data_IF_061453467893
#
_entry.id   IF_061453467893
#
_cell.length_a   1.000
_cell.length_b   1.000
_cell.length_c   1.000
_cell.angle_alpha   90.00
_cell.angle_beta   90.00
_cell.angle_gamma   90.00
#
_symmetry.space_group_name_H-M   'P 1'
#
loop_
_entity.id
_entity.type
_entity.pdbx_description
1 polymer ?
#
# COMPACT_ATOMS: atom_id res chain seq x y z
N UNK A 1 -11.87 24.40 1.29
CA UNK A 1 -12.63 24.25 0.17
C UNK A 1 -12.19 22.85 -0.33
N UNK A 2 -13.41 22.08 -1.28
CA UNK A 2 -13.03 20.70 -1.65
C UNK A 2 -11.77 20.68 -2.67
N UNK A 3 -11.11 20.05 -2.80
CA UNK A 3 -9.63 19.18 -3.04
C UNK A 3 -10.12 19.16 -4.68
N UNK A 4 -9.37 19.43 -6.00
CA UNK A 4 -9.10 19.47 -6.92
C UNK A 4 -9.75 18.28 -7.58
N UNK A 5 -9.51 16.67 -6.94
CA UNK A 5 -9.96 15.73 -6.92
C UNK A 5 -11.15 15.20 -6.74
N UNK A 6 -11.54 15.82 -5.29
CA UNK A 6 -13.50 15.56 -5.54
C UNK A 6 -14.12 16.42 -6.13
N UNK A 7 -13.53 17.82 -6.56
CA UNK A 7 -14.12 18.62 -7.47
C UNK A 7 -14.46 18.22 -8.75
N UNK A 8 -13.18 17.28 -9.46
CA UNK A 8 -13.38 16.24 -10.57
C UNK A 8 -14.29 15.16 -10.75
N UNK A 9 -14.24 14.65 -9.65
CA UNK A 9 -15.08 12.87 -9.18
C UNK A 9 -16.73 13.80 -8.70
N UNK A 10 -17.12 14.75 -8.72
CA UNK A 10 -18.35 15.57 -8.89
C UNK A 10 -18.97 16.40 -9.63
N UNK A 11 -18.11 16.64 -10.55
CA UNK A 11 -18.07 17.16 -12.13
C UNK A 11 -18.49 15.56 -13.02
N UNK A 12 -17.96 14.56 -13.07
CA UNK A 12 -17.84 13.70 -13.84
C UNK A 12 -19.16 12.86 -13.30
N UNK A 13 -19.50 12.81 -12.18
CA UNK A 13 -21.10 12.14 -12.05
C UNK A 13 -21.87 13.32 -12.21
N UNK A 14 -21.70 14.51 -11.82
CA UNK A 14 -22.71 15.61 -12.80
C UNK A 14 -22.98 15.62 -14.07
N UNK A 15 -21.96 15.29 -14.90
CA UNK A 15 -21.90 14.83 -16.58
C UNK A 15 -22.33 13.80 -16.80
N UNK A 16 -22.29 12.52 -16.14
CA UNK A 16 -22.88 11.18 -16.40
C UNK A 16 -24.51 11.40 -16.34
N UNK A 17 -25.00 12.05 -15.48
CA UNK A 17 -25.76 12.17 -15.12
C UNK A 17 -26.89 12.93 -16.30
N UNK A 18 -26.18 13.82 -16.53
CA UNK A 18 -26.65 14.64 -17.45
C UNK A 18 -26.54 14.14 -19.12
N UNK A 19 -25.39 13.31 -19.22
CA UNK A 19 -25.73 12.62 -20.50
C UNK A 19 -26.65 11.71 -20.45
N UNK A 20 -27.17 10.68 -19.47
CA UNK A 20 -28.21 10.03 -19.15
C UNK A 20 -29.19 10.92 -19.56
N UNK A 21 -29.49 12.06 -18.90
CA UNK A 21 -31.01 12.77 -19.36
C UNK A 21 -31.08 12.84 -20.92
N UNK A 22 -29.56 12.88 -21.95
CA UNK A 22 -30.15 13.43 -22.95
C UNK A 22 -30.53 12.37 -23.91
N UNK A 23 -29.63 11.08 -22.97
CA UNK A 23 -29.94 9.99 -23.49
C UNK A 23 -31.73 9.06 -23.48
N UNK A 24 -31.98 9.96 -22.70
CA UNK A 24 -33.54 9.36 -21.99
C UNK A 24 -34.37 10.36 -22.68
N UNK A 25 -34.07 11.39 -23.47
CA UNK A 25 -35.03 12.37 -23.80
C UNK A 25 -35.31 13.70 -22.99
N UNK A 26 -35.30 13.32 -21.80
CA UNK A 26 -35.46 14.58 -20.61
C UNK A 26 -35.26 15.98 -20.88
N UNK A 27 -33.77 16.22 -21.31
CA UNK A 27 -33.07 17.57 -22.23
C UNK A 27 -32.41 16.93 -23.07
N UNK A 28 -32.36 18.00 -24.18
CA UNK A 28 -32.12 18.52 -25.62
C UNK A 28 -30.25 18.38 -25.83
N UNK A 29 -29.95 18.51 -24.69
CA UNK A 29 -28.33 18.85 -24.74
C UNK A 29 -27.75 18.56 -23.09
N UNK A 30 -26.23 18.51 -23.01
CA UNK A 30 -25.65 18.39 -21.94
C UNK A 30 -24.84 19.48 -21.61
N UNK A 31 -25.20 20.56 -20.50
CA UNK A 31 -25.31 21.57 -19.72
C UNK A 31 -24.04 21.70 -19.49
N UNK A 32 -23.21 20.50 -19.22
CA UNK A 32 -22.22 20.75 -18.89
C UNK A 32 -21.16 20.10 -19.31
N UNK A 33 -21.12 19.98 -20.75
CA UNK A 33 -20.10 19.86 -21.86
C UNK A 33 -19.10 21.05 -22.06
N UNK A 34 -19.35 22.38 -21.74
CA UNK A 34 -17.72 23.33 -21.61
C UNK A 34 -17.54 22.92 -20.12
N UNK A 35 -17.77 22.65 -19.49
CA UNK A 35 -16.72 22.63 -17.81
C UNK A 35 -15.99 21.39 -17.98
N UNK A 36 -14.60 21.87 -17.23
CA UNK A 36 -13.29 21.09 -18.06
C UNK A 36 -13.10 20.76 -16.07
N UNK A 37 -12.35 19.35 -16.06
CA UNK A 37 -11.95 19.25 -14.91
C UNK A 37 -10.62 20.23 -14.48
N UNK A 38 -10.54 20.77 -13.19
CA UNK A 38 -9.53 20.99 -12.53
C UNK A 38 -8.23 20.13 -12.57
N UNK A 39 -7.05 20.61 -13.01
CA UNK A 39 -5.49 19.84 -12.96
C UNK A 39 -5.72 19.61 -11.50
N UNK A 40 -5.29 18.30 -11.27
CA UNK A 40 -5.33 17.40 -9.83
C UNK A 40 -3.98 17.63 -9.47
N UNK A 41 -2.65 17.83 -10.57
CA UNK A 41 -1.15 18.09 -10.11
C UNK A 41 -0.98 19.52 -9.23
N UNK A 42 -1.89 20.05 -9.51
CA UNK A 42 -1.88 21.49 -8.88
C UNK A 42 -2.14 21.88 -7.54
N UNK A 43 -2.53 20.36 -6.64
CA UNK A 43 -2.84 20.21 -5.58
C UNK A 43 -3.12 19.43 -4.66
N UNK A 44 -2.03 18.67 -4.49
CA UNK A 44 -1.70 17.97 -3.72
C UNK A 44 -1.73 17.45 -2.70
N UNK A 45 -2.81 17.25 -1.94
CA UNK A 45 -2.70 17.45 -0.31
C UNK A 45 -2.27 16.62 0.55
N UNK A 46 -1.95 15.29 -0.21
CA UNK A 46 -1.66 13.85 0.58
C UNK A 46 -0.51 13.49 0.40
N UNK A 47 1.02 13.90 0.34
CA UNK A 47 2.30 13.69 0.00
C UNK A 47 2.66 12.57 0.89
N UNK A 48 2.96 11.15 0.73
CA UNK A 48 3.55 10.53 1.64
C UNK A 48 4.60 10.07 1.41
N UNK A 49 5.39 9.81 2.44
CA UNK A 49 6.63 9.03 2.65
C UNK A 49 7.06 7.99 3.24
N UNK A 50 7.58 7.23 2.52
CA UNK A 50 8.51 6.11 2.95
C UNK A 50 8.82 5.80 4.58
N UNK A 51 8.59 4.58 5.18
CA UNK A 51 8.92 4.44 6.23
C UNK A 51 10.32 4.05 6.20
N UNK A 52 11.50 4.36 7.62
CA UNK A 52 12.44 3.75 7.67
C UNK A 52 12.68 2.28 7.92
N UNK A 53 13.62 1.55 8.49
CA UNK A 53 13.35 0.66 8.61
C UNK A 53 13.52 0.53 10.50
N UNK A 54 13.97 1.48 11.23
CA UNK A 54 14.18 1.90 12.25
C UNK A 54 12.67 2.43 12.91
N UNK A 55 12.26 3.33 11.87
CA UNK A 55 10.63 3.52 12.36
C UNK A 55 9.83 2.16 12.22
N UNK A 56 9.67 1.18 11.32
CA UNK A 56 8.67 0.20 11.21
C UNK A 56 9.43 -0.58 12.60
N UNK A 57 10.80 -0.97 13.13
CA UNK A 57 10.84 -1.78 14.17
C UNK A 57 10.18 -0.73 15.25
N UNK A 58 10.27 0.43 15.52
CA UNK A 58 9.46 1.39 16.70
C UNK A 58 8.09 1.39 16.59
N UNK A 59 7.54 1.37 15.21
CA UNK A 59 6.12 1.27 15.19
C UNK A 59 5.16 -0.05 15.51
N UNK A 60 6.09 -1.09 15.34
CA UNK A 60 5.77 -2.67 15.54
C UNK A 60 5.95 -2.88 16.97
N UNK A 61 6.83 -2.41 17.58
CA UNK A 61 7.03 -2.69 19.57
C UNK A 61 6.06 -1.22 19.98
N UNK A 62 5.78 -0.18 19.35
CA UNK A 62 4.78 0.64 20.45
C UNK A 62 3.34 -0.59 19.97
N UNK A 63 3.11 -1.01 19.01
CA UNK A 63 1.83 -1.74 18.41
C UNK A 63 1.86 -2.61 18.75
N UNK A 64 2.73 -3.50 19.67
CA UNK A 64 2.82 -4.70 20.58
C UNK A 64 2.46 -4.74 21.39
N UNK A 65 3.27 -3.09 22.21
CA UNK A 65 2.99 -3.44 23.93
C UNK A 65 1.55 -1.96 23.94
N UNK A 66 1.06 -1.92 22.79
CA UNK A 66 -0.64 -1.05 22.63
C UNK A 66 -1.35 -1.90 23.14
N UNK A 67 -2.49 -1.00 23.90
CA UNK A 67 -4.24 -1.80 24.16
C UNK A 67 -4.07 -2.10 22.89
N UNK A 68 -5.47 -2.79 22.67
CA UNK A 68 -6.26 -3.93 21.78
C UNK A 68 -6.89 -2.49 21.24
N UNK A 69 -7.06 -2.64 19.71
CA UNK A 69 -8.05 -1.26 19.24
C UNK A 69 -8.86 -2.27 18.09
N UNK A 70 -10.10 -1.97 18.27
CA UNK A 70 -11.56 -2.59 17.74
C UNK A 70 -11.29 -3.65 17.10
N UNK A 71 -10.61 -4.72 18.76
CA UNK A 71 -10.87 -5.88 17.92
C UNK A 71 -9.16 -6.94 17.78
N UNK A 72 -8.76 -6.03 18.06
CA UNK A 72 -6.86 -6.70 17.50
C UNK A 72 -6.19 -6.28 18.62
N UNK A 73 -5.24 -6.99 19.37
CA UNK A 73 -4.44 -7.58 20.04
C UNK A 73 -3.12 -6.35 19.86
N UNK A 74 -2.78 -5.92 20.79
CA UNK A 74 -1.52 -5.35 20.45
C UNK A 74 -0.35 -6.04 19.79
N UNK A 75 0.11 -7.51 19.86
CA UNK A 75 0.72 -8.35 18.93
C UNK A 75 -0.15 -8.76 17.71
N UNK A 76 -1.05 -8.78 17.88
CA UNK A 76 -1.83 -9.28 16.33
C UNK A 76 -1.31 -7.92 15.76
N UNK A 77 -1.39 -6.50 16.08
CA UNK A 77 -1.62 -5.56 15.04
C UNK A 77 -0.24 -5.52 14.61
N UNK A 78 1.23 -6.13 15.94
CA UNK A 78 2.19 -5.74 14.99
C UNK A 78 2.62 -6.39 13.92
N UNK A 79 1.88 -7.52 13.84
CA UNK A 79 2.01 -9.03 13.04
C UNK A 79 1.17 -8.01 11.55
N UNK A 80 0.29 -7.43 11.83
CA UNK A 80 -0.52 -6.72 10.75
C UNK A 80 0.70 -5.59 10.49
N UNK A 81 0.92 -4.81 10.71
CA UNK A 81 1.88 -3.84 10.11
C UNK A 81 3.69 -4.47 9.64
N UNK A 82 3.98 -5.36 10.24
CA UNK A 82 4.34 -6.51 9.54
C UNK A 82 4.01 -6.61 8.00
N UNK A 83 2.95 -7.35 7.72
CA UNK A 83 2.32 -8.04 6.80
C UNK A 83 2.12 -6.91 5.54
N UNK A 84 1.76 -5.74 6.11
CA UNK A 84 1.25 -4.47 5.33
C UNK A 84 2.79 -3.61 4.41
N UNK A 85 3.58 -3.71 5.08
CA UNK A 85 5.14 -3.50 5.14
C UNK A 85 5.84 -4.17 4.20
N UNK A 86 5.76 -5.93 4.26
CA UNK A 86 6.32 -6.64 3.34
C UNK A 86 5.26 -7.27 2.11
N UNK A 87 4.00 -7.41 2.38
CA UNK A 87 3.15 -7.31 1.19
C UNK A 87 2.85 -6.55 0.17
N UNK A 88 2.74 -5.16 0.84
CA UNK A 88 2.30 -4.24 -0.09
C UNK A 88 0.32 -4.28 -0.11
N UNK A 89 0.18 -5.09 0.82
CA UNK A 89 -1.35 -5.41 0.55
C UNK A 89 -2.42 -3.94 1.60
N UNK A 90 -3.50 -3.49 0.62
CA UNK A 90 -4.44 -2.36 0.86
C UNK A 90 -5.28 -3.41 2.35
N UNK A 91 -5.55 -1.91 3.25
CA UNK A 91 -5.99 -2.41 4.64
C UNK A 91 -7.34 -3.11 4.43
N UNK A 92 -7.78 -3.37 3.35
CA UNK A 92 -9.32 -3.43 2.87
C UNK A 92 -8.66 -5.25 2.69
N UNK A 93 -7.90 -5.43 2.14
CA UNK A 93 -7.12 -6.89 1.42
C UNK A 93 -6.52 -7.30 2.57
N UNK A 94 -6.19 -6.89 3.84
CA UNK A 94 -5.49 -7.27 5.14
C UNK A 94 -6.79 -7.95 6.02
N UNK A 95 -7.34 -6.92 6.14
CA UNK A 95 -9.23 -7.50 7.06
C UNK A 95 -9.52 -8.83 6.20
N UNK A 96 -9.43 -8.81 4.84
CA UNK A 96 -10.02 -9.88 4.13
C UNK A 96 -9.60 -11.05 4.46
N UNK A 97 -8.19 -11.48 5.16
CA UNK A 97 -7.24 -12.65 5.28
C UNK A 97 -7.61 -13.90 6.24
N UNK A 98 -8.00 -15.08 5.94
CA UNK A 98 -8.26 -15.73 6.57
C UNK A 98 -6.73 -17.21 6.89
N UNK A 99 -6.98 -17.70 7.98
CA UNK A 99 -6.03 -19.06 8.08
C UNK A 99 -5.69 -19.61 6.43
N UNK A 100 -7.27 -19.98 5.75
CA UNK A 100 -6.94 -20.48 4.47
C UNK A 100 -6.35 -19.94 3.34
N UNK A 101 -6.58 -18.04 3.62
CA UNK A 101 -5.53 -17.45 2.76
C UNK A 101 -4.23 -17.58 2.59
N UNK A 102 -3.45 -18.30 3.24
CA UNK A 102 -2.43 -18.93 3.66
C UNK A 102 -1.69 -19.86 3.32
N UNK A 103 -0.79 -20.10 2.58
CA UNK A 103 0.12 -21.51 2.12
C UNK A 103 0.74 -21.37 2.09
N UNK A 104 1.15 -21.41 3.86
CA UNK A 104 2.46 -21.42 4.64
C UNK A 104 3.74 -22.77 4.57
N UNK A 105 3.19 -24.06 3.82
CA UNK A 105 3.94 -24.86 3.20
C UNK A 105 4.49 -25.48 1.65
N UNK A 106 3.72 -24.29 0.80
CA UNK A 106 4.67 -24.08 -0.37
C UNK A 106 5.74 -23.68 -0.22
N UNK A 107 6.44 -23.67 -1.50
CA UNK A 107 7.85 -23.42 -2.12
C UNK A 107 8.02 -22.57 -3.04
N UNK A 108 7.81 -21.04 -3.12
CA UNK A 108 7.95 -20.38 -2.09
C UNK A 108 6.41 -20.38 -0.99
N UNK A 109 6.61 -19.85 -0.12
CA UNK A 109 4.85 -19.83 0.72
C UNK A 109 4.67 -18.11 0.37
N UNK A 110 3.10 -18.33 0.30
CA UNK A 110 2.13 -17.38 -0.21
C UNK A 110 1.19 -16.73 0.71
N UNK A 111 0.80 -15.60 0.11
CA UNK A 111 -0.52 -15.26 0.64
C UNK A 111 -1.28 -14.94 -0.87
N UNK A 112 -2.55 -15.39 -0.43
CA UNK A 112 -4.12 -15.30 -1.79
C UNK A 112 -5.00 -14.15 -1.35
N UNK A 113 -5.39 -13.22 -2.00
CA UNK A 113 -5.86 -11.93 -1.99
C UNK A 113 -7.13 -12.87 -2.87
N UNK A 114 -7.96 -12.89 -2.14
CA UNK A 114 -9.57 -13.13 -3.37
C UNK A 114 -10.27 -12.15 -4.34
N UNK A 115 -10.15 -12.15 -5.46
CA UNK A 115 -10.67 -11.54 -6.47
C UNK A 115 -12.00 -10.57 -5.91
N UNK A 116 -12.68 -10.62 -5.08
CA UNK A 116 -13.81 -9.99 -4.64
C UNK A 116 -13.12 -8.46 -3.66
N UNK A 117 -12.17 -8.65 -2.94
CA UNK A 117 -11.55 -8.00 -2.20
C UNK A 117 -10.39 -6.92 -2.76
N UNK A 118 -10.06 -8.13 -3.92
CA UNK A 118 -8.99 -7.31 -4.98
C UNK A 118 -9.69 -6.67 -5.90
N UNK A 119 -9.07 -4.60 -5.77
CA UNK A 119 -9.38 -3.76 -6.50
C UNK A 119 -9.37 -4.06 -7.68
N UNK A 120 -9.05 -5.07 -8.63
CA UNK A 120 -9.34 -5.04 -10.17
C UNK A 120 -9.96 -6.36 -10.10
N UNK A 121 -10.80 -7.09 -9.10
CA UNK A 121 -11.33 -8.43 -9.35
C UNK A 121 -10.42 -9.32 -9.94
N UNK A 122 -9.62 -9.51 -9.65
CA UNK A 122 -8.66 -10.85 -9.42
C UNK A 122 -8.15 -11.20 -8.77
N UNK A 123 -7.71 -12.99 -8.56
CA UNK A 123 -7.36 -13.02 -7.23
C UNK A 123 -5.75 -13.01 -7.46
N UNK A 124 -5.07 -12.46 -6.49
CA UNK A 124 -3.81 -12.30 -6.38
C UNK A 124 -2.72 -12.94 -5.67
N UNK A 125 -2.14 -14.08 -6.13
CA UNK A 125 -0.82 -14.77 -5.25
C UNK A 125 0.40 -13.89 -4.89
N UNK A 126 0.96 -13.75 -3.78
CA UNK A 126 2.18 -13.14 -3.33
C UNK A 126 2.93 -14.09 -2.33
N UNK A 127 4.45 -13.87 -3.41
CA UNK A 127 5.40 -14.73 -1.76
C UNK A 127 5.31 -14.21 -0.88
N UNK A 128 5.61 -15.02 0.12
CA UNK A 128 5.89 -14.21 1.76
C UNK A 128 7.38 -14.87 1.97
N UNK A 129 7.97 -13.51 2.65
CA UNK A 129 9.31 -13.64 3.20
C UNK A 129 9.79 -14.47 4.57
N UNK A 130 10.81 -15.23 4.58
CA UNK A 130 10.66 -16.54 5.77
C UNK A 130 9.90 -16.18 7.14
N UNK A 131 10.84 -14.84 8.11
CA UNK A 131 10.55 -14.48 9.16
C UNK A 131 8.76 -13.58 8.82
N UNK A 132 8.29 -13.38 7.95
CA UNK A 132 6.69 -13.20 7.71
C UNK A 132 5.56 -14.33 8.03
N UNK A 133 6.55 -15.44 7.60
CA UNK A 133 6.09 -16.65 7.77
C UNK A 133 6.03 -17.24 8.95
N UNK A 134 7.35 -16.86 9.76
CA UNK A 134 7.42 -16.94 11.38
C UNK A 134 6.25 -16.69 12.43
N UNK A 135 6.20 -15.10 11.68
CA UNK A 135 5.22 -14.25 12.71
C UNK A 135 3.75 -14.62 12.07
N UNK A 136 3.36 -14.74 11.41
CA UNK A 136 2.24 -15.17 10.88
C UNK A 136 1.56 -17.19 11.04
N UNK A 137 2.46 -17.83 11.33
CA UNK A 137 2.40 -18.97 11.58
C UNK A 137 1.23 -19.45 12.60
N UNK A 138 2.16 -18.95 14.38
CA UNK A 138 1.48 -19.11 14.71
C UNK A 138 -0.16 -17.97 15.21
N UNK A 139 -0.01 -16.76 14.66
CA UNK A 139 -1.36 -16.51 14.77
C UNK A 139 -2.47 -17.08 13.51
N UNK A 140 -2.03 -17.87 12.52
CA UNK A 140 -3.03 -18.43 11.62
C UNK A 140 -3.66 -19.67 12.75
N UNK A 141 -2.55 -20.21 13.49
CA UNK A 141 -2.80 -21.73 13.73
C UNK A 141 -3.50 -21.33 15.02
N UNK A 142 -3.56 -20.09 15.92
CA UNK A 142 -4.49 -19.96 17.18
C UNK A 142 -6.01 -19.43 16.68
N UNK A 143 -6.09 -19.58 14.72
CA UNK A 143 -7.59 -19.26 14.99
C UNK A 143 -8.03 -20.21 13.75
N UNK A 144 -9.44 -20.44 13.88
CA UNK A 144 -10.34 -21.13 12.52
C UNK A 144 -9.61 -21.14 10.94
N UNK A 145 -9.47 -21.94 9.82
CA UNK A 145 -9.11 -21.37 8.88
C UNK A 145 -9.93 -20.75 8.26
N UNK A 146 -11.35 -20.11 8.79
CA UNK A 146 -12.24 -19.44 7.76
C UNK A 146 -12.35 -18.01 8.31
N UNK A 147 -11.80 -18.24 9.93
CA UNK A 147 -11.67 -17.33 10.82
C UNK A 147 -10.60 -15.97 10.08
N UNK A 148 -11.40 -14.74 10.09
CA UNK A 148 -10.11 -13.61 9.73
C UNK A 148 -8.93 -13.71 10.81
N UNK A 149 -7.67 -13.73 10.32
CA UNK A 149 -6.49 -13.34 10.68
C UNK A 149 -5.95 -12.25 11.64
N UNK A 150 -7.32 -10.95 10.79
CA UNK A 150 -7.38 -9.49 12.49
C UNK A 150 -8.76 -9.47 12.33
N UNK A 151 -9.54 -9.80 13.11
CA UNK A 151 -10.88 -9.90 13.19
C UNK A 151 -11.38 -8.29 13.85
N UNK A 152 -12.62 -7.86 13.60
CA UNK A 152 -13.12 -6.29 14.13
C UNK A 152 -12.81 -4.89 12.85
N UNK A 153 -13.36 -3.98 13.06
CA UNK A 153 -13.49 -2.76 12.65
C UNK A 153 -12.29 -2.16 11.94
N UNK A 154 -11.34 -2.53 12.35
CA UNK A 154 -9.87 -1.68 12.28
C UNK A 154 -9.71 -0.93 11.00
N UNK A 155 -10.14 -1.60 10.04
CA UNK A 155 -9.55 -1.08 8.70
C UNK A 155 -10.29 -0.32 8.00
N UNK A 156 -11.83 -0.13 8.57
CA UNK A 156 -12.36 1.14 8.66
C UNK A 156 -11.59 2.53 9.26
N UNK A 157 -10.91 2.30 10.04
CA UNK A 157 -10.02 3.11 11.29
C UNK A 157 -8.37 2.77 11.00
N UNK A 158 -8.14 2.65 10.37
CA UNK A 158 -6.42 2.05 10.05
C UNK A 158 -5.76 3.71 10.14
N UNK A 159 -6.44 4.78 9.83
CA UNK A 159 -5.87 5.60 9.90
C UNK A 159 -5.78 6.46 11.41
N UNK A 160 -7.00 6.29 12.46
CA UNK A 160 -6.54 6.43 13.88
C UNK A 160 -5.84 5.47 14.71
N UNK A 161 -5.68 3.89 14.39
CA UNK A 161 -4.72 3.02 14.46
C UNK A 161 -3.46 3.55 14.69
N UNK A 162 -2.91 3.36 13.36
CA UNK A 162 -1.64 4.32 13.16
C UNK A 162 -1.38 5.26 13.60
N UNK A 163 -2.13 6.42 13.60
CA UNK A 163 -1.59 7.46 14.28
C UNK A 163 -1.45 7.28 16.03
N UNK A 164 -2.41 6.51 16.42
CA UNK A 164 -1.99 6.23 17.86
C UNK A 164 -0.51 5.12 18.27
N UNK A 165 -0.39 4.36 17.18
CA UNK A 165 0.75 3.34 17.33
C UNK A 165 2.08 4.37 16.80
N UNK A 166 2.32 5.35 16.19
CA UNK A 166 3.12 6.35 15.70
C UNK A 166 3.32 7.20 16.87
N UNK A 167 2.13 7.51 17.66
CA UNK A 167 2.69 8.47 18.73
C UNK A 167 2.94 7.93 19.85
N UNK A 168 2.72 6.74 20.17
CA UNK A 168 3.54 6.07 21.21
C UNK A 168 4.95 5.53 20.78
N UNK A 169 5.28 5.32 19.49
CA UNK A 169 6.40 4.98 18.96
C UNK A 169 7.53 6.73 18.48
N UNK A 170 6.90 7.52 19.20
CA UNK A 170 7.57 8.67 18.80
C UNK A 170 8.24 8.87 17.46
N UNK A 171 7.60 8.68 16.54
CA UNK A 171 7.22 8.77 14.59
C UNK A 171 6.24 9.89 14.70
N UNK A 172 6.92 11.19 14.16
CA UNK A 172 5.47 11.96 13.65
C UNK A 172 4.97 11.33 12.38
N UNK A 173 3.98 11.78 12.53
CA UNK A 173 2.63 10.91 11.45
C UNK A 173 2.81 12.34 10.39
N UNK A 174 3.21 13.38 10.11
CA UNK A 174 3.32 14.40 9.56
C UNK A 174 5.07 14.86 9.79
N UNK A 175 6.05 14.74 8.66
CA UNK A 175 7.14 15.04 8.69
C UNK A 175 7.61 16.68 8.65
N UNK A 176 8.36 17.13 9.02
CA UNK A 176 9.06 18.65 8.13
C UNK A 176 8.80 19.28 7.32
N UNK A 177 8.76 18.04 6.15
CA UNK A 177 8.32 18.75 4.76
C UNK A 177 7.37 18.34 4.77
N UNK A 178 5.93 18.04 5.22
CA UNK A 178 4.37 18.18 5.38
C UNK A 178 4.11 16.69 4.39
N UNK A 179 4.91 15.72 4.59
CA UNK A 179 4.29 14.31 4.19
C UNK A 179 4.31 13.53 5.12
N UNK A 180 2.83 12.57 5.10
CA UNK A 180 1.90 11.76 5.59
C UNK A 180 2.97 10.29 5.66
N UNK A 181 3.30 9.56 7.03
CA UNK A 181 3.50 8.41 7.45
C UNK A 181 1.81 7.59 8.08
N UNK A 182 0.94 7.50 7.20
CA UNK A 182 -0.50 6.92 7.14
C UNK A 182 -0.25 5.42 7.05
N UNK A 183 -1.65 4.56 6.99
CA UNK A 183 -1.20 2.99 6.69
C UNK A 183 -1.36 2.78 5.47
N UNK A 184 -1.74 3.72 4.69
CA UNK A 184 -1.05 3.52 3.13
C UNK A 184 0.50 3.47 2.44
N UNK A 185 1.01 4.32 3.57
CA UNK A 185 2.39 4.82 3.48
C UNK A 185 3.45 3.28 3.93
N UNK A 186 2.62 2.45 4.62
CA UNK A 186 3.01 1.25 4.66
C UNK A 186 3.27 0.28 3.27
N UNK A 187 2.02 0.84 2.60
CA UNK A 187 2.84 -0.06 1.11
C UNK A 187 3.54 0.94 0.42
N UNK A 188 3.50 2.53 0.48
CA UNK A 188 4.38 3.28 -0.31
C UNK A 188 6.02 3.03 -0.12
N UNK A 189 6.35 2.13 1.17
CA UNK A 189 7.44 2.02 1.44
C UNK A 189 7.98 0.47 0.94
N UNK A 190 6.86 -0.25 1.00
CA UNK A 190 7.26 -1.69 0.38
C UNK A 190 7.55 -1.50 -0.87
N UNK A 191 6.91 -0.66 -1.74
CA UNK A 191 7.33 -0.08 -3.26
C UNK A 191 8.79 0.43 -3.39
N UNK A 192 8.83 1.62 -2.34
CA UNK A 192 10.21 2.42 -2.64
C UNK A 192 11.31 1.66 -2.29
N UNK A 193 11.21 0.53 -1.16
CA UNK A 193 12.26 -0.34 -0.87
C UNK A 193 12.90 -1.42 -1.66
N UNK A 194 11.26 -1.54 -2.44
CA UNK A 194 11.50 -2.80 -3.52
C UNK A 194 12.39 -2.28 -4.77
N UNK A 195 12.38 -0.74 -4.97
CA UNK A 195 12.66 -0.45 -6.05
C UNK A 195 14.30 0.67 -5.61
N UNK A 196 14.82 1.15 -4.11
CA UNK A 196 15.82 1.17 -3.85
C UNK A 196 16.97 -0.20 -4.12
N UNK A 197 16.20 -1.38 -3.68
CA UNK A 197 16.79 -2.77 -3.59
C UNK A 197 17.07 -2.98 -5.47
N UNK A 198 16.93 -2.42 -6.02
CA UNK A 198 17.47 -2.73 -7.80
C UNK A 198 16.39 -3.70 -8.30
N UNK A 199 15.03 -4.33 -7.48
CA UNK A 199 14.22 -5.16 -8.10
C UNK A 199 13.31 -4.34 -9.52
N UNK A 200 13.47 -4.98 -10.61
CA UNK A 200 12.59 -4.58 -12.03
C UNK A 200 11.84 -4.21 -11.69
N UNK A 201 11.55 -2.97 -12.78
CA UNK A 201 9.84 -1.90 -12.01
C UNK A 201 8.74 -3.80 -12.70
N UNK A 202 8.68 -4.09 -13.71
CA UNK A 202 8.08 -5.04 -14.04
C UNK A 202 7.67 -6.14 -13.19
N UNK A 203 8.65 -6.32 -12.04
CA UNK A 203 8.30 -7.44 -10.99
C UNK A 203 7.64 -6.55 -9.68
N UNK A 204 8.33 -5.56 -9.58
CA UNK A 204 7.60 -3.92 -8.54
C UNK A 204 5.99 -3.96 -9.22
N UNK A 205 5.72 -3.88 -10.09
CA UNK A 205 4.46 -3.49 -10.64
C UNK A 205 3.22 -4.83 -10.39
N UNK A 206 4.22 -6.26 -10.58
CA UNK A 206 3.25 -7.38 -10.33
C UNK A 206 3.18 -7.21 -9.25
N UNK A 207 4.42 -7.38 -7.92
CA UNK A 207 4.21 -7.11 -6.93
C UNK A 207 2.98 -6.38 -5.60
N UNK A 208 3.37 -4.71 -6.49
CA UNK A 208 2.17 -4.40 -6.01
C UNK A 208 0.80 -4.10 -6.45
N UNK A 209 0.86 -4.71 -7.42
CA UNK A 209 -0.52 -5.29 -8.47
C UNK A 209 -1.40 -3.92 -8.58
N UNK A 210 -0.26 -3.07 -9.49
CA UNK A 210 -0.64 -1.89 -10.36
C UNK A 210 -1.17 -2.06 -11.65
N UNK A 211 -2.17 -1.80 -12.08
CA UNK A 211 -2.88 -2.20 -13.45
C UNK A 211 -1.99 -1.41 -14.41
N UNK A 212 -1.25 -0.06 -13.94
CA UNK A 212 -0.99 0.76 -14.53
C UNK A 212 0.20 1.41 -14.56
N UNK A 213 1.56 1.12 -15.29
CA UNK A 213 3.15 0.80 -14.83
C UNK A 213 3.57 2.21 -14.13
N UNK A 214 2.97 3.48 -14.54
CA UNK A 214 3.51 4.91 -14.34
C UNK A 214 2.78 4.81 -12.74
N UNK A 215 1.81 4.52 -12.19
CA UNK A 215 1.75 4.10 -10.63
C UNK A 215 3.00 3.32 -10.30
N UNK A 216 3.88 2.75 -10.78
CA UNK A 216 4.55 2.27 -10.26
C UNK A 216 6.11 3.01 -10.45
N UNK A 217 6.20 3.25 -11.33
CA UNK A 217 7.20 4.60 -12.11
C UNK A 217 7.69 6.01 -10.97
N UNK A 218 6.24 6.08 -10.88
CA UNK A 218 6.33 7.38 -9.71
C UNK A 218 7.08 7.14 -8.04
N UNK A 219 7.66 6.19 -8.33
CA UNK A 219 8.29 5.15 -7.05
C UNK A 219 9.69 5.70 -7.40
N UNK A 220 10.08 5.60 -8.13
CA UNK A 220 11.75 5.93 -9.21
C UNK A 220 11.98 7.08 -8.60
N UNK A 221 11.09 8.06 -9.75
CA UNK A 221 11.46 9.55 -9.23
C UNK A 221 12.04 10.05 -7.92
N UNK A 222 11.95 9.09 -6.85
CA UNK A 222 12.50 9.24 -5.66
C UNK A 222 14.19 8.96 -5.09
N UNK A 223 14.44 7.53 -6.52
CA UNK A 223 15.57 7.62 -6.59
C UNK A 223 16.63 8.04 -6.64
N UNK A 224 18.20 8.07 -5.26
CA UNK A 224 18.51 9.58 -5.88
C UNK A 224 19.68 8.86 -6.35
N UNK A 225 21.29 10.03 -6.67
CA UNK A 225 22.33 9.90 -7.18
C UNK A 225 22.92 8.23 -6.66
N UNK A 226 22.95 8.54 -5.16
CA UNK A 226 23.29 7.47 -4.68
C UNK A 226 22.70 5.92 -5.15
N UNK A 227 21.26 5.59 -5.15
CA UNK A 227 20.84 4.68 -5.88
C UNK A 227 21.05 3.95 -7.15
N UNK A 228 21.36 5.46 -8.40
CA UNK A 228 21.99 5.63 -9.17
C UNK A 228 23.81 4.75 -9.42
N UNK A 229 24.47 5.34 -8.52
CA UNK A 229 25.61 4.81 -8.65
C UNK A 229 25.73 3.56 -7.97
N UNK A 230 24.86 2.67 -6.96
CA UNK A 230 24.71 1.46 -6.84
C UNK A 230 24.80 0.59 -8.03
N UNK A 231 23.44 1.35 -8.95
CA UNK A 231 23.40 0.22 -10.46
C UNK A 231 24.44 0.05 -11.13
N UNK A 232 25.32 1.14 -10.78
CA UNK A 232 26.50 1.09 -12.07
C UNK A 232 27.49 0.21 -11.65
N UNK A 233 28.00 0.44 -10.29
CA UNK A 233 28.54 -0.80 -9.26
C UNK A 233 28.28 -1.69 -9.71
N UNK A 234 27.02 -2.55 -9.75
CA UNK A 234 26.28 -3.67 -9.93
C UNK A 234 26.93 -4.54 -11.63
N UNK A 235 27.55 -3.45 -12.73
CA UNK A 235 27.99 -3.73 -13.72
C UNK A 235 29.25 -4.15 -13.54
N UNK A 236 29.62 -5.62 -14.14
CA UNK A 236 30.68 -6.51 -13.88
C UNK A 236 31.94 -5.63 -14.97
N UNK A 237 33.28 -5.16 -14.23
CA UNK A 237 34.18 -4.87 -15.39
C UNK A 237 34.78 -5.51 -16.40
N UNK A 238 34.72 -5.10 -17.54
CA UNK A 238 35.42 -5.66 -18.76
C UNK A 238 36.26 -6.64 -18.17
N UNK A 239 36.59 -7.98 -18.43
CA UNK A 239 37.78 -8.81 -18.37
C UNK A 239 39.11 -8.71 -18.34
N UNK A 240 39.28 -7.78 -19.85
CA UNK A 240 40.16 -7.01 -20.09
C UNK A 240 41.25 -6.38 -18.98
N UNK A 241 40.10 -5.01 -18.20
CA UNK A 241 40.62 -4.25 -17.29
C UNK A 241 40.22 -5.20 -15.99
N UNK A 242 40.34 -5.82 -15.60
CA UNK A 242 40.73 -6.37 -14.26
C UNK A 242 42.05 -5.88 -13.77
N UNK A 243 42.19 -4.75 -13.26
CA UNK A 243 43.60 -4.55 -12.75
C UNK A 243 44.58 -5.62 -11.54
N UNK A 244 45.73 -6.16 -12.15
CA UNK A 244 46.63 -6.85 -11.71
C UNK A 244 46.55 -6.88 -9.86
#
# INVERSE_FOLDING_TARGET
GMGPRTSNFYLGAAKEFARWLVRDGRIDRDPFTHLKGVNVAVDIRRLRRPYTEDELGRLMDAARKGIPFRGISGPDRAILYATAAYTGLRAAEIASLTGASLDLGASPPTVHVAAAYSKHRREDVLPLPPFLVDLLRPLAASRLPSASLWPGTWAERAFDMIQEDLARADIPYKDGGGRFLDFHALRHGFITNLARRGVSLPIIQRLARHSDIQLTMAYYTHLDILDAARGIEALPPPAELKAP
#
